data_IF_403152071339
#
_entry.id   IF_403152071339
#
_cell.length_a   1.000
_cell.length_b   1.000
_cell.length_c   1.000
_cell.angle_alpha   90.00
_cell.angle_beta   90.00
_cell.angle_gamma   90.00
#
_symmetry.space_group_name_H-M   'P 1'
#
loop_
_entity.id
_entity.type
_entity.pdbx_description
1 polymer ?
#
# COMPACT_ATOMS: atom_id res chain seq x y z
N UNK A 1 -2.53 10.79 13.51
CA UNK A 1 -2.44 10.76 11.85
C UNK A 1 -1.39 9.17 11.46
N UNK A 2 -2.36 8.82 10.91
CA UNK A 2 -1.17 6.93 10.56
C UNK A 2 -0.17 7.59 10.07
N UNK A 3 0.82 6.77 10.04
CA UNK A 3 1.96 6.45 9.92
C UNK A 3 2.33 6.72 8.08
N UNK A 4 3.20 7.38 7.31
CA UNK A 4 2.72 7.33 5.63
C UNK A 4 3.30 6.32 5.34
N UNK A 5 3.33 5.28 4.25
CA UNK A 5 3.56 4.12 3.74
C UNK A 5 4.72 4.49 2.66
N UNK A 6 5.58 3.50 2.11
CA UNK A 6 6.72 3.53 1.50
C UNK A 6 6.60 2.24 0.30
N UNK A 7 7.64 2.64 -0.52
CA UNK A 7 7.71 1.47 -1.95
C UNK A 7 8.52 0.49 -1.06
N UNK A 8 7.82 -0.76 -0.99
CA UNK A 8 8.46 -1.73 -0.37
C UNK A 8 7.66 -2.30 1.31
N UNK A 9 6.87 -1.39 1.90
CA UNK A 9 6.16 -2.08 2.77
C UNK A 9 4.69 -2.48 2.35
N UNK A 10 4.39 -3.33 3.29
CA UNK A 10 3.84 -4.40 2.83
C UNK A 10 2.14 -3.88 3.50
N UNK A 11 1.31 -4.93 3.02
CA UNK A 11 0.30 -5.04 3.21
C UNK A 11 -0.40 -6.47 4.45
N UNK A 12 -2.08 -6.06 4.88
CA UNK A 12 -2.43 -7.09 5.56
C UNK A 12 -2.21 -8.13 4.93
N UNK A 13 -2.35 -8.45 3.31
CA UNK A 13 -3.18 -9.81 2.59
C UNK A 13 -4.39 -9.60 2.88
N UNK A 14 -5.18 -10.35 2.85
CA UNK A 14 -6.47 -11.09 2.57
C UNK A 14 -6.84 -12.61 2.40
N UNK A 15 -7.86 -13.03 2.95
CA UNK A 15 -8.60 -14.29 3.37
C UNK A 15 -7.44 -14.89 2.96
N UNK A 16 -7.22 -15.93 1.76
CA UNK A 16 -6.00 -16.98 1.89
C UNK A 16 -4.90 -15.96 0.60
N UNK A 17 -4.98 -14.78 0.49
CA UNK A 17 -3.90 -14.31 -0.18
C UNK A 17 -3.28 -13.56 0.85
N UNK A 18 -1.31 -13.94 0.67
CA UNK A 18 -0.62 -13.53 1.62
C UNK A 18 -0.68 -12.21 1.50
N UNK A 19 0.02 -11.47 2.70
CA UNK A 19 1.06 -9.92 2.50
C UNK A 19 1.95 -9.94 1.33
N UNK A 20 2.21 -8.59 0.94
CA UNK A 20 2.99 -8.39 -0.27
C UNK A 20 2.93 -6.67 -0.39
N UNK A 21 4.36 -6.58 -0.30
CA UNK A 21 5.10 -5.49 -0.58
C UNK A 21 4.52 -4.56 -1.85
N UNK A 22 4.73 -3.43 -1.79
CA UNK A 22 4.39 -2.65 -2.74
C UNK A 22 5.32 -2.65 -3.76
N UNK A 23 5.75 -2.44 -4.82
CA UNK A 23 6.17 -2.52 -5.43
C UNK A 23 6.83 -0.71 -6.81
N UNK A 24 5.54 -0.30 -6.36
CA UNK A 24 6.25 1.78 -7.02
C UNK A 24 5.72 2.54 -5.89
N UNK A 25 6.16 3.93 -6.22
CA UNK A 25 6.57 4.79 -5.18
C UNK A 25 6.49 5.92 -6.04
N UNK A 26 6.97 7.34 -5.57
CA UNK A 26 7.37 8.27 -5.78
C UNK A 26 8.79 8.05 -6.99
N UNK A 27 8.63 9.26 -8.06
CA UNK A 27 9.82 9.49 -8.45
C UNK A 27 11.22 10.38 -7.89
N UNK A 28 10.46 10.88 -7.25
CA UNK A 28 11.30 12.44 -6.41
C UNK A 28 10.63 12.89 -4.94
N UNK A 29 9.72 12.51 -4.48
CA UNK A 29 9.41 12.42 -2.94
C UNK A 29 9.58 11.08 -2.14
N UNK A 30 10.27 11.25 -1.35
CA UNK A 30 11.20 10.17 -0.09
C UNK A 30 10.35 10.46 0.70
N UNK A 31 10.65 9.48 1.64
CA UNK A 31 9.77 9.38 3.20
C UNK A 31 11.08 8.21 4.34
N UNK A 32 11.53 8.94 4.63
CA UNK A 32 12.68 8.14 5.43
C UNK A 32 14.05 7.76 4.22
N UNK A 33 14.29 8.53 3.07
CA UNK A 33 15.38 8.07 2.17
C UNK A 33 14.34 6.95 1.11
N UNK A 34 12.85 6.82 1.36
CA UNK A 34 12.24 5.49 0.35
C UNK A 34 10.95 5.60 -0.73
N UNK A 35 11.34 6.07 -1.73
CA UNK A 35 10.52 6.53 -2.70
C UNK A 35 8.71 6.95 -1.79
N UNK A 36 7.88 7.55 -1.55
CA UNK A 36 7.06 7.44 -0.69
C UNK A 36 5.76 6.90 -1.78
N UNK A 37 4.53 5.99 -1.27
CA UNK A 37 3.74 5.20 -1.89
C UNK A 37 2.53 6.49 -2.28
N UNK A 38 1.57 5.89 -3.28
CA UNK A 38 0.78 6.92 -3.74
C UNK A 38 -0.57 6.38 -4.00
N UNK A 39 -1.68 6.76 -3.84
CA UNK A 39 -2.83 5.92 -4.54
C UNK A 39 -2.43 5.77 -5.99
N UNK A 40 -3.36 4.77 -6.64
CA UNK A 40 -2.43 4.29 -8.04
C UNK A 40 -1.23 3.29 -7.87
N UNK A 41 -0.43 3.35 -6.85
CA UNK A 41 0.76 2.89 -6.93
C UNK A 41 0.78 1.41 -6.89
N UNK A 42 1.35 0.60 -7.78
CA UNK A 42 1.27 -0.86 -7.77
C UNK A 42 1.58 -1.61 -6.26
N UNK A 43 1.01 -2.67 -6.30
CA UNK A 43 1.67 -3.81 -4.94
C UNK A 43 1.68 -5.40 -5.81
N UNK A 44 2.74 -5.93 -5.22
CA UNK A 44 3.05 -7.51 -5.78
C UNK A 44 2.09 -8.53 -5.57
N UNK A 45 2.06 -9.03 -7.01
CA UNK A 45 0.92 -9.93 -6.78
C UNK A 45 1.06 -11.35 -6.02
N UNK A 46 -0.06 -11.77 -5.35
CA UNK A 46 -0.39 -12.33 -4.03
C UNK A 46 -1.40 -13.43 -4.86
N UNK A 47 -1.00 -14.77 -4.68
CA UNK A 47 -1.82 -15.84 -4.98
C UNK A 47 -2.38 -16.50 -3.54
N UNK A 48 -3.77 -17.44 -4.20
CA UNK A 48 -3.94 -18.17 -3.18
C UNK A 48 -3.86 -19.55 -3.59
N UNK A 49 -3.39 -20.58 -2.85
CA UNK A 49 -2.98 -21.83 -3.34
C UNK A 49 -3.82 -22.58 -2.00
N UNK A 50 -4.76 -22.42 -0.87
CA UNK A 50 -5.28 -23.09 -0.12
C UNK A 50 -6.31 -23.55 -0.59
N UNK A 51 -6.70 -24.84 -0.48
CA UNK A 51 -7.85 -25.63 -1.76
C UNK A 51 -9.17 -25.25 -1.48
N UNK A 52 -9.49 -24.90 -0.25
CA UNK A 52 -11.07 -24.10 0.37
C UNK A 52 -10.83 -23.03 0.05
N UNK A 53 -10.39 -22.27 -0.54
CA UNK A 53 -10.87 -20.76 -0.87
C UNK A 53 -10.70 -20.76 -2.60
N UNK A 54 -11.22 -19.63 -3.16
CA UNK A 54 -11.20 -19.18 -4.31
C UNK A 54 -9.81 -18.82 -4.84
N UNK A 55 -9.23 -19.88 -5.42
CA UNK A 55 -8.24 -19.86 -6.14
C UNK A 55 -7.81 -18.29 -7.21
N UNK A 56 -6.52 -18.44 -7.46
CA UNK A 56 -6.15 -17.61 -8.41
C UNK A 56 -4.88 -16.58 -7.98
N UNK A 57 -4.23 -15.39 -8.91
CA UNK A 57 -3.48 -15.00 -8.32
C UNK A 57 -3.84 -13.46 -8.98
N UNK A 58 -3.79 -12.37 -8.06
CA UNK A 58 -4.14 -11.06 -8.49
C UNK A 58 -3.30 -9.85 -7.95
N UNK A 59 -3.03 -8.80 -8.30
CA UNK A 59 -2.47 -7.55 -7.91
C UNK A 59 -3.29 -6.67 -7.68
N UNK A 60 -2.85 -5.36 -7.22
CA UNK A 60 -3.72 -4.42 -6.46
C UNK A 60 -2.86 -3.05 -6.69
N UNK A 61 -3.81 -2.21 -6.30
CA UNK A 61 -3.02 -0.27 -6.22
C UNK A 61 -3.57 -0.03 -5.14
N UNK A 62 -3.10 1.14 -4.18
CA UNK A 62 -3.65 2.13 -3.10
C UNK A 62 -4.79 2.66 -4.22
N UNK A 63 -5.77 2.37 -3.55
CA UNK A 63 -7.25 2.69 -3.70
C UNK A 63 -7.67 4.45 -3.54
N UNK A 64 -6.84 4.59 -2.03
CA UNK A 64 -7.20 5.37 -1.20
C UNK A 64 -5.89 5.83 -0.67
N UNK A 65 -5.83 7.68 -0.48
CA UNK A 65 -4.94 8.00 0.66
C UNK A 65 -5.33 8.83 1.58
N UNK A 66 -3.88 9.93 2.01
CA UNK A 66 -4.64 11.55 2.58
C UNK A 66 -5.44 12.06 1.95
N UNK A 67 -6.76 12.58 2.44
CA UNK A 67 -7.46 13.33 1.80
C UNK A 67 -6.94 15.02 2.00
N UNK A 68 -5.59 14.98 2.80
CA UNK A 68 -5.18 16.75 2.94
C UNK A 68 -3.18 17.10 2.69
N UNK A 69 -2.80 15.94 1.74
CA UNK A 69 -1.40 15.47 1.57
C UNK A 69 -1.26 14.82 0.17
N UNK A 70 -1.35 15.29 -0.53
CA UNK A 70 -0.36 15.03 -1.79
C UNK A 70 0.75 14.81 -2.68
N UNK A 71 1.08 13.88 -2.88
CA UNK A 71 2.11 13.82 -3.38
C UNK A 71 2.33 13.38 -5.04
N UNK A 72 2.84 14.09 -6.03
CA UNK A 72 2.78 14.63 -7.36
C UNK A 72 1.08 14.23 -7.61
N UNK A 73 0.34 14.91 -6.76
CA UNK A 73 -0.87 15.32 -7.32
C UNK A 73 -1.97 14.02 -7.17
N UNK A 74 -1.25 12.66 -6.44
CA UNK A 74 -2.37 11.84 -5.85
C UNK A 74 -2.21 11.71 -4.08
N UNK A 75 -3.10 11.36 -3.25
CA UNK A 75 -3.25 11.02 -2.40
C UNK A 75 -1.68 10.59 -1.71
N UNK A 76 -1.25 10.77 -0.60
CA UNK A 76 0.11 9.99 0.00
C UNK A 76 -0.39 8.52 0.97
N UNK A 77 0.15 7.42 0.58
CA UNK A 77 -0.79 6.37 1.03
C UNK A 77 -0.42 6.22 3.16
N UNK A 78 -1.39 5.50 3.80
CA UNK A 78 -0.63 5.58 4.81
C UNK A 78 -1.55 3.78 5.27
N UNK A 79 -0.80 3.70 6.60
CA UNK A 79 -1.21 2.07 7.70
C UNK A 79 -2.86 2.72 7.57
N UNK A 80 -3.40 1.26 7.35
CA UNK A 80 -4.75 1.72 6.95
C UNK A 80 -5.89 1.95 5.81
N UNK A 81 -5.02 2.52 4.90
CA UNK A 81 -5.84 2.90 3.75
C UNK A 81 -5.62 1.45 2.98
N UNK A 82 -7.06 1.46 1.99
CA UNK A 82 -7.08 0.33 1.14
C UNK A 82 -6.53 -0.07 -0.15
N UNK A 83 -5.98 -0.94 -0.33
CA UNK A 83 -5.48 -1.92 -0.95
C UNK A 83 -6.71 -2.15 -2.46
N UNK A 84 -6.56 -1.96 -3.85
CA UNK A 84 -7.71 -2.11 -4.79
C UNK A 84 -8.23 -3.47 -4.27
N UNK A 85 -7.48 -4.83 -3.79
CA UNK A 85 -8.01 -6.16 -4.09
C UNK A 85 -8.11 -6.75 -3.11
N UNK A 86 -8.24 -5.75 -1.91
CA UNK A 86 -8.96 -6.20 -0.70
C UNK A 86 -8.29 -5.72 0.37
N UNK A 87 -7.18 -5.68 0.00
CA UNK A 87 -5.79 -6.13 1.96
C UNK A 87 -5.51 -4.08 2.04
N UNK A 88 -5.53 -4.44 3.46
CA UNK A 88 -5.10 -2.63 3.57
C UNK A 88 -3.45 -2.62 3.92
N UNK A 89 -2.97 -1.11 3.82
CA UNK A 89 -1.46 -1.14 4.12
C UNK A 89 -1.59 -1.41 5.34
N UNK A 90 -0.04 -2.22 6.09
CA UNK A 90 0.03 -2.89 6.98
C UNK A 90 1.33 -2.11 7.75
N UNK A 91 2.08 -1.55 6.78
CA UNK A 91 3.60 -0.75 7.25
C UNK A 91 4.23 0.18 6.93
N UNK A 92 4.67 0.69 7.57
CA UNK A 92 5.11 2.25 7.16
C UNK A 92 6.34 2.98 7.91
N UNK A 93 6.33 4.46 7.84
CA UNK A 93 7.62 5.06 8.28
C UNK A 93 7.25 5.39 10.33
N UNK A 94 8.59 5.65 10.78
CA UNK A 94 8.20 5.63 12.42
C UNK A 94 8.06 6.61 12.79
N UNK A 95 8.33 7.75 11.78
CA UNK A 95 8.14 9.11 12.77
C UNK A 95 7.61 10.20 11.33
N UNK A 96 7.05 9.83 10.37
CA UNK A 96 6.27 10.68 9.11
C UNK A 96 4.60 10.09 9.24
N UNK A 97 3.87 11.27 9.39
CA UNK A 97 2.53 10.76 9.59
C UNK A 97 1.88 11.84 8.51
N UNK A 98 0.77 11.58 8.08
CA UNK A 98 -0.62 11.89 7.62
C UNK A 98 -1.34 12.07 8.08
N UNK A 99 -2.31 13.18 8.18
CA UNK A 99 -3.79 13.57 8.44
C UNK A 99 -4.75 13.31 7.08
N UNK A 100 -5.59 14.10 7.53
CA UNK A 100 -7.14 13.06 6.57
C UNK A 100 -7.72 12.27 6.74
#
# INVERSE_FOLDING_TARGET
>A
MPPVTRLGDSCTGHECWPPRNSTSGSPNVFVNGIPAHRQGDSWDTHCCTHPECPHGCHAGSLAAGSSSVYVNGKQLGRIGDPVSCGSSVANGSNNVFAGG
#
